data_IF_694318727145
#
_entry.id   IF_694318727145
#
_cell.length_a   1.000
_cell.length_b   1.000
_cell.length_c   1.000
_cell.angle_alpha   90.00
_cell.angle_beta   90.00
_cell.angle_gamma   90.00
#
_symmetry.space_group_name_H-M   'P 1'
#
loop_
_entity.id
_entity.type
_entity.pdbx_description
1 polymer ?
#
# COMPACT_ATOMS: atom_id res chain seq x y z
N UNK A 1 -1.16 17.94 -14.97
CA UNK A 1 -1.75 19.04 -14.53
C UNK A 1 -1.06 19.83 -13.34
N UNK A 2 -0.40 18.94 -12.70
CA UNK A 2 0.22 19.43 -10.91
C UNK A 2 1.71 19.35 -11.13
N UNK A 3 2.88 19.41 -11.79
CA UNK A 3 4.14 18.95 -12.16
C UNK A 3 4.95 18.74 -10.97
N UNK A 4 4.63 19.58 -9.41
CA UNK A 4 5.09 19.69 -8.39
C UNK A 4 4.53 17.78 -7.54
N UNK A 5 3.49 17.55 -7.54
CA UNK A 5 3.17 16.86 -6.81
C UNK A 5 4.44 15.51 -7.60
N UNK A 6 4.66 14.67 -6.66
CA UNK A 6 5.80 13.63 -6.95
C UNK A 6 5.67 12.36 -5.93
N UNK A 7 4.40 12.68 -5.20
CA UNK A 7 3.98 11.11 -4.62
C UNK A 7 2.14 11.28 -4.49
N UNK A 8 1.75 10.20 -5.05
CA UNK A 8 0.13 9.47 -4.94
C UNK A 8 -0.13 8.22 -3.92
N UNK A 9 -1.04 8.65 -3.03
CA UNK A 9 -0.94 7.30 -2.38
C UNK A 9 -2.88 6.95 -2.57
N UNK A 10 -2.85 6.35 -3.34
CA UNK A 10 -4.70 6.30 -3.42
C UNK A 10 -5.20 4.86 -2.64
N UNK A 11 -5.81 5.62 -1.34
CA UNK A 11 -6.41 4.96 -0.34
C UNK A 11 -7.66 3.93 -0.67
N UNK A 12 -7.21 2.38 -0.50
CA UNK A 12 -8.56 1.21 -1.21
C UNK A 12 -8.62 0.50 0.59
N UNK A 13 -9.27 -0.45 0.22
CA UNK A 13 -9.43 -1.67 1.33
C UNK A 13 -9.51 -3.03 0.36
N UNK A 14 -8.79 -3.84 0.52
CA UNK A 14 -8.59 -5.12 0.14
C UNK A 14 -9.89 -5.65 0.26
N UNK A 15 -10.38 -6.66 -0.67
CA UNK A 15 -11.80 -7.26 -0.67
C UNK A 15 -11.19 -9.12 -0.97
N UNK A 16 -11.50 -9.96 0.15
CA UNK A 16 -10.88 -11.21 0.29
C UNK A 16 -12.38 -11.73 0.76
N UNK A 17 -13.07 -12.66 -0.19
CA UNK A 17 -14.14 -13.19 0.23
C UNK A 17 -13.73 -14.74 -0.38
N UNK A 18 -14.28 -15.42 0.72
CA UNK A 18 -14.37 -16.89 0.78
C UNK A 18 -15.47 -17.26 -0.77
N UNK A 19 -15.85 -18.96 -0.85
CA UNK A 19 -17.04 -19.23 -1.67
C UNK A 19 -18.29 -18.97 -0.84
N UNK A 20 -17.87 -19.24 0.68
CA UNK A 20 -19.26 -19.18 1.69
C UNK A 20 -19.29 -18.07 1.86
N UNK A 21 -19.37 -16.75 1.68
CA UNK A 21 -19.42 -15.12 1.54
C UNK A 21 -18.44 -14.75 2.98
N UNK A 22 -17.90 -15.60 3.42
CA UNK A 22 -16.78 -14.97 4.59
C UNK A 22 -15.41 -14.24 3.87
N UNK A 23 -15.76 -13.01 5.04
CA UNK A 23 -14.62 -12.25 4.39
C UNK A 23 -13.29 -12.01 5.53
N UNK A 24 -12.08 -12.53 4.88
CA UNK A 24 -11.20 -12.48 5.53
C UNK A 24 -10.74 -11.55 5.85
N UNK A 25 -10.35 -11.47 6.92
CA UNK A 25 -9.24 -10.35 8.13
C UNK A 25 -7.80 -10.57 8.66
N UNK A 26 -6.95 -9.53 7.59
CA UNK A 26 -5.93 -9.19 7.57
C UNK A 26 -5.31 -8.96 8.79
N UNK A 27 -4.63 -9.23 9.85
CA UNK A 27 -4.44 -8.13 10.87
C UNK A 27 -3.01 -9.24 11.82
N UNK A 28 -2.66 -8.11 12.25
CA UNK A 28 -1.34 -8.40 13.30
C UNK A 28 -1.65 -7.75 14.94
N UNK A 29 -0.66 -7.69 15.30
CA UNK A 29 -0.30 -7.21 16.84
C UNK A 29 0.43 -5.96 16.75
N UNK A 30 0.11 -4.90 17.08
CA UNK A 30 1.55 -3.99 16.90
C UNK A 30 0.92 -3.35 18.87
N UNK A 31 1.86 -3.30 19.59
CA UNK A 31 1.91 -2.46 20.89
C UNK A 31 0.61 -3.77 21.65
N UNK A 32 0.40 -4.14 21.75
CA UNK A 32 -0.72 -5.20 22.08
C UNK A 32 -2.13 -5.16 21.39
N UNK A 33 -2.16 -4.15 20.21
CA UNK A 33 -3.38 -4.19 19.74
C UNK A 33 -3.38 -4.35 18.33
N UNK A 34 -4.60 -4.47 18.20
CA UNK A 34 -5.22 -5.11 16.72
C UNK A 34 -4.33 -4.22 15.70
N UNK A 35 -3.99 -4.37 14.81
CA UNK A 35 -3.68 -3.38 13.86
C UNK A 35 -4.03 -4.09 12.20
N UNK A 36 -4.63 -3.88 11.27
CA UNK A 36 -4.89 -4.45 9.87
C UNK A 36 -3.60 -4.51 9.03
N UNK A 37 -3.08 -5.49 8.77
CA UNK A 37 -2.12 -5.37 7.69
C UNK A 37 -2.19 -4.53 6.40
N UNK A 38 -1.32 -4.03 5.82
CA UNK A 38 -1.21 -3.42 4.77
C UNK A 38 -0.76 -3.60 3.96
N UNK A 39 -1.04 -3.34 2.68
CA UNK A 39 -0.38 -3.73 1.22
C UNK A 39 -0.19 -3.48 0.26
N UNK A 40 0.89 -2.60 -0.44
CA UNK A 40 1.18 -1.67 -1.88
C UNK A 40 0.43 -2.34 -3.03
N UNK A 41 -0.17 -1.97 -3.73
CA UNK A 41 -0.53 -2.46 -4.93
C UNK A 41 0.01 -1.51 -6.60
N UNK A 42 1.13 -2.54 -6.97
CA UNK A 42 1.39 -1.54 -7.95
C UNK A 42 1.23 -2.28 -9.45
N UNK A 43 0.50 -1.19 -10.01
CA UNK A 43 0.45 -1.16 -11.57
C UNK A 43 1.40 -1.41 -12.48
N UNK A 44 1.05 -2.71 -13.69
CA UNK A 44 1.84 -2.54 -14.95
C UNK A 44 1.13 -1.94 -16.30
N UNK A 45 2.40 -2.36 -17.12
CA UNK A 45 1.88 -2.23 -18.31
C UNK A 45 1.40 -3.32 -19.29
N UNK A 46 1.35 -4.59 -18.77
CA UNK A 46 0.76 -5.68 -19.30
C UNK A 46 -0.11 -6.04 -19.63
N UNK A 47 -1.63 -5.04 -19.62
CA UNK A 47 -3.22 -5.06 -19.97
C UNK A 47 -3.16 -4.02 -21.07
N UNK A 48 -1.70 -3.25 -21.89
CA UNK A 48 -1.73 -2.90 -23.25
C UNK A 48 -1.33 -1.09 -22.81
N UNK A 49 -1.90 -0.69 -21.54
CA UNK A 49 -1.77 0.90 -21.31
C UNK A 49 -0.54 1.70 -21.18
N UNK A 50 -0.03 2.48 -21.30
CA UNK A 50 0.78 3.20 -21.59
C UNK A 50 1.65 3.57 -20.15
N UNK A 51 2.55 2.90 -19.41
CA UNK A 51 3.38 2.64 -18.43
C UNK A 51 4.37 2.06 -18.35
N UNK A 52 5.61 2.98 -19.03
CA UNK A 52 6.78 2.20 -18.87
C UNK A 52 7.63 2.61 -17.86
N UNK A 53 7.02 3.16 -17.19
CA UNK A 53 8.16 3.69 -16.00
C UNK A 53 7.50 3.08 -14.63
N UNK A 54 6.73 1.59 -14.89
CA UNK A 54 6.03 1.06 -13.56
C UNK A 54 7.24 0.59 -12.63
N UNK A 55 8.52 0.30 -13.18
CA UNK A 55 9.32 -0.30 -12.29
C UNK A 55 10.12 0.75 -11.24
N UNK A 56 9.77 2.00 -11.72
CA UNK A 56 10.11 3.40 -10.49
C UNK A 56 8.94 2.98 -9.20
N UNK A 57 7.96 2.97 -9.80
CA UNK A 57 6.78 3.11 -8.93
C UNK A 57 7.06 1.52 -7.86
N UNK A 58 7.74 0.73 -8.42
CA UNK A 58 7.89 -0.76 -7.70
C UNK A 58 8.82 -0.34 -6.74
N UNK A 59 9.98 -0.24 -7.39
CA UNK A 59 11.11 0.40 -6.31
C UNK A 59 10.72 1.60 -5.22
N UNK A 60 9.83 1.99 -5.51
CA UNK A 60 9.56 3.09 -4.41
C UNK A 60 8.60 2.12 -3.34
N UNK A 61 7.45 1.62 -3.54
CA UNK A 61 6.60 0.80 -2.98
C UNK A 61 7.95 -0.53 -2.25
N UNK A 62 9.10 -1.20 -3.07
CA UNK A 62 10.03 -1.54 -2.05
C UNK A 62 10.64 -1.28 -0.79
N UNK A 63 11.54 0.17 -1.56
CA UNK A 63 11.45 1.17 -0.39
C UNK A 63 10.83 1.38 0.70
N UNK A 64 9.45 1.84 0.91
CA UNK A 64 8.53 2.36 1.53
C UNK A 64 8.33 0.82 2.41
N UNK A 65 8.41 -0.27 2.20
CA UNK A 65 8.01 -1.40 2.67
C UNK A 65 8.56 -1.51 3.64
N UNK A 66 10.22 -1.88 2.89
CA UNK A 66 11.54 -2.04 4.10
C UNK A 66 11.43 -1.20 5.22
N UNK A 67 11.55 0.35 4.82
CA UNK A 67 11.45 1.22 5.82
C UNK A 67 10.18 0.83 7.25
N UNK A 68 8.80 0.30 6.69
CA UNK A 68 7.69 -0.04 7.49
C UNK A 68 8.34 -1.28 8.22
N UNK A 69 8.79 -2.24 7.19
CA UNK A 69 9.12 -3.50 8.12
C UNK A 69 9.79 -3.35 9.03
N UNK A 70 11.26 -2.53 9.05
CA UNK A 70 12.25 -2.56 10.27
C UNK A 70 11.35 -1.55 11.40
N UNK A 71 10.33 -1.07 11.14
CA UNK A 71 9.75 -0.41 12.65
C UNK A 71 8.75 -1.12 13.12
N UNK A 72 7.77 -1.91 12.36
CA UNK A 72 6.82 -2.65 11.80
C UNK A 72 6.33 -3.95 11.43
N UNK A 73 7.44 -4.83 12.03
CA UNK A 73 7.48 -6.37 11.45
C UNK A 73 5.72 -6.97 11.56
N UNK A 74 5.60 -7.22 10.10
CA UNK A 74 4.41 -7.94 9.99
C UNK A 74 3.52 -7.73 9.49
N UNK A 75 3.83 -5.78 9.48
CA UNK A 75 2.49 -5.16 9.27
C UNK A 75 1.83 -4.71 7.62
N UNK A 76 3.26 -4.83 7.15
CA UNK A 76 3.24 -4.91 5.40
C UNK A 76 3.03 -6.45 5.15
N UNK A 77 1.43 -6.65 4.14
CA UNK A 77 2.02 -7.89 3.27
C UNK A 77 2.77 -7.43 2.21
N UNK A 78 3.16 -8.78 0.95
CA UNK A 78 3.81 -8.58 0.03
C UNK A 78 3.20 -7.77 -0.73
N UNK A 79 4.16 -7.21 -1.56
CA UNK A 79 3.72 -6.18 -2.43
C UNK A 79 2.80 -7.24 -4.02
N UNK A 80 1.68 -6.56 -3.97
CA UNK A 80 1.45 -6.92 -4.89
C UNK A 80 1.18 -6.38 -6.59
N UNK A 81 1.83 -6.47 -7.28
CA UNK A 81 1.93 -6.23 -8.98
C UNK A 81 0.74 -7.08 -9.69
N UNK A 82 0.30 -5.70 -10.05
CA UNK A 82 -1.10 -6.12 -10.68
C UNK A 82 -1.16 -5.63 -12.78
N UNK A 83 -1.33 -6.58 -13.38
CA UNK A 83 -1.56 -6.58 -14.95
C UNK A 83 -2.26 -4.96 -15.10
N UNK A 84 -3.33 -4.26 -14.66
CA UNK A 84 -3.66 -3.25 -14.97
C UNK A 84 -3.53 -1.72 -14.15
N UNK A 85 -2.97 -0.80 -15.11
CA UNK A 85 -2.44 0.50 -14.81
C UNK A 85 -2.45 0.91 -13.51
N UNK A 86 -3.79 1.20 -13.56
CA UNK A 86 -4.23 1.81 -12.75
C UNK A 86 -4.01 3.35 -12.77
N UNK A 87 -3.68 4.23 -11.85
CA UNK A 87 -3.48 5.20 -11.89
C UNK A 87 -1.66 5.85 -11.30
N UNK A 88 -1.55 4.55 -11.28
CA UNK A 88 0.58 4.41 -11.29
C UNK A 88 0.88 5.11 -12.49
N UNK A 89 0.46 5.44 -13.34
CA UNK A 89 1.48 6.14 -14.63
C UNK A 89 1.57 7.88 -14.26
N UNK A 90 0.84 8.27 -13.25
CA UNK A 90 0.64 9.75 -12.99
C UNK A 90 2.01 10.67 -12.15
N UNK A 91 2.50 9.32 -11.62
CA UNK A 91 3.97 9.82 -10.76
C UNK A 91 4.41 8.62 -10.61
N UNK A 92 6.03 8.64 -10.19
CA UNK A 92 6.72 7.31 -10.27
C UNK A 92 6.54 7.01 -8.68
N UNK A 93 5.87 7.96 -7.61
CA UNK A 93 5.61 7.86 -6.38
C UNK A 93 4.48 7.44 -5.97
N UNK A 94 3.55 7.39 -7.27
CA UNK A 94 2.41 7.11 -7.53
C UNK A 94 1.65 5.13 -7.15
N UNK A 95 1.29 4.99 -5.97
CA UNK A 95 0.83 3.57 -5.12
C UNK A 95 -0.82 3.69 -4.73
N UNK A 96 -1.17 2.51 -4.90
CA UNK A 96 -2.65 2.46 -4.17
C UNK A 96 -1.91 1.50 -2.81
N UNK A 97 -2.31 1.58 -1.95
CA UNK A 97 -2.81 1.17 -0.46
C UNK A 97 -4.06 0.77 0.22
N UNK A 98 -3.43 -0.40 0.06
CA UNK A 98 -4.61 -1.11 0.88
C UNK A 98 -4.92 -1.21 2.17
N UNK A 99 -5.79 -0.64 2.94
CA UNK A 99 -5.65 -0.65 4.19
C UNK A 99 -6.66 -1.72 4.96
N UNK A 100 -6.08 -2.74 5.32
CA UNK A 100 -6.64 -4.13 5.65
C UNK A 100 -7.60 -4.36 4.35
N UNK A 101 -8.67 -5.23 4.80
CA UNK A 101 -9.53 -6.25 3.92
C UNK A 101 -11.06 -6.19 4.42
N UNK A 102 -11.53 -6.48 3.42
CA UNK A 102 -13.40 -6.24 3.97
C UNK A 102 -14.04 -6.73 5.29
N UNK A 103 -13.02 -8.05 5.85
CA UNK A 103 -13.22 -8.18 7.11
C UNK A 103 -12.81 -7.51 8.56
N UNK A 104 -12.13 -6.07 8.32
CA UNK A 104 -11.43 -5.81 9.13
C UNK A 104 -12.20 -4.83 9.44
N UNK A 105 -12.20 -4.41 11.01
CA UNK A 105 -12.60 -2.96 11.24
C UNK A 105 -11.85 -2.01 10.76
N UNK A 106 -13.40 -0.93 10.96
CA UNK A 106 -12.52 0.55 10.09
C UNK A 106 -11.36 0.89 11.90
N UNK A 107 -10.86 0.86 13.23
CA UNK A 107 -10.02 0.89 14.00
C UNK A 107 -8.80 0.37 13.43
N UNK A 108 -8.98 -1.00 13.17
CA UNK A 108 -7.89 -1.74 12.47
C UNK A 108 -7.27 -0.91 11.57
N UNK A 109 -7.97 -0.78 10.45
CA UNK A 109 -7.61 -0.35 9.49
C UNK A 109 -6.65 1.51 9.73
N UNK A 110 -7.50 1.69 10.83
CA UNK A 110 -6.99 3.82 10.92
C UNK A 110 -5.79 3.27 11.37
N UNK A 111 -5.59 2.26 12.70
CA UNK A 111 -4.58 1.83 13.20
C UNK A 111 -3.36 1.60 13.02
N UNK A 112 -3.56 0.54 12.15
CA UNK A 112 -2.52 -0.22 11.27
C UNK A 112 -2.13 1.28 9.92
N UNK A 113 -2.85 1.90 9.34
CA UNK A 113 -2.13 3.22 8.53
C UNK A 113 -1.82 4.36 9.04
N UNK A 114 -2.03 4.15 10.32
CA UNK A 114 -1.56 5.53 11.05
C UNK A 114 0.16 4.89 11.57
N UNK A 115 0.36 3.56 11.52
CA UNK A 115 1.66 3.24 12.07
C UNK A 115 2.75 3.47 10.95
N UNK A 116 2.01 3.11 9.58
CA UNK A 116 2.46 2.94 8.37
C UNK A 116 3.06 4.61 8.24
N UNK A 117 1.95 5.16 8.11
CA UNK A 117 2.17 6.88 7.53
C UNK A 117 3.25 7.88 8.82
N UNK A 118 3.38 6.92 9.77
CA UNK A 118 4.88 7.51 10.33
C UNK A 118 5.90 7.07 9.55
N UNK A 119 5.86 5.82 9.52
CA UNK A 119 7.18 5.77 8.32
C UNK A 119 7.68 6.78 7.05
N UNK A 120 6.32 6.64 6.74
CA UNK A 120 6.16 7.18 5.20
C UNK A 120 6.68 8.56 5.46
N UNK A 121 6.30 9.12 6.21
CA UNK A 121 6.75 10.88 7.14
C UNK A 121 7.70 10.45 6.79
N UNK A 122 9.07 10.18 7.33
CA UNK A 122 9.98 9.79 7.70
C UNK A 122 10.49 9.68 6.74
N UNK A 123 10.24 8.77 5.87
CA UNK A 123 11.05 8.27 4.59
C UNK A 123 10.87 9.40 3.40
N UNK A 124 10.07 10.14 2.99
CA UNK A 124 9.33 11.14 2.37
C UNK A 124 10.43 12.16 2.91
N UNK A 125 10.65 12.76 4.16
CA UNK A 125 11.41 13.72 4.56
C UNK A 125 13.36 13.25 4.53
N UNK A 126 13.57 11.89 4.61
CA UNK A 126 14.77 11.63 4.25
C UNK A 126 15.26 11.90 2.45
N UNK A 127 14.29 12.10 2.17
CA UNK A 127 14.29 12.28 0.38
C UNK A 127 14.56 13.45 0.01
N UNK A 128 14.22 14.65 1.02
CA UNK A 128 14.49 16.20 0.36
C UNK A 128 16.13 16.51 0.93
#
# INVERSE_FOLDING_TARGET
>A
KYPSIQVVFDLHRDSIVYDDDTKAKVVTKINGKNAAQLMFVVGTNEKGLYHPDWRENLKFALKLQDKIDQKYPNLMRHVNLRQERFNGHTTHGSLIIEMGSSGNSLEEAKYGMSCAAECIADFLNELK
#
